data_IF_726378829758
#
_entry.id   IF_726378829758
#
_cell.length_a   1.000
_cell.length_b   1.000
_cell.length_c   1.000
_cell.angle_alpha   90.00
_cell.angle_beta   90.00
_cell.angle_gamma   90.00
#
_symmetry.space_group_name_H-M   'P 1'
#
loop_
_entity.id
_entity.type
_entity.pdbx_description
1 polymer ?
#
# COMPACT_ATOMS: atom_id res chain seq x y z
N UNK A 1 1.64 18.21 17.82
CA UNK A 1 1.32 18.59 16.60
C UNK A 1 0.20 17.01 16.35
N UNK A 2 -1.34 17.55 16.32
CA UNK A 2 -2.13 16.38 15.51
C UNK A 2 -1.50 15.65 14.49
N UNK A 3 -1.13 14.53 14.06
CA UNK A 3 -0.90 13.92 12.73
C UNK A 3 -2.13 13.75 11.58
N UNK A 4 -2.88 14.60 11.36
CA UNK A 4 -4.25 14.90 10.62
C UNK A 4 -4.23 14.56 9.55
N UNK A 5 -4.49 13.41 9.08
CA UNK A 5 -4.88 12.81 7.46
C UNK A 5 -5.41 12.50 6.81
N UNK A 6 -6.00 12.69 5.18
CA UNK A 6 -7.26 12.19 4.99
C UNK A 6 -6.69 10.79 4.71
N UNK A 7 -7.63 10.01 5.13
CA UNK A 7 -7.85 8.64 5.34
C UNK A 7 -8.91 8.21 3.99
N UNK A 8 -8.86 7.52 3.33
CA UNK A 8 -9.77 7.05 2.23
C UNK A 8 -10.07 5.46 3.53
N UNK A 9 -11.16 5.44 2.93
CA UNK A 9 -12.38 4.56 3.59
C UNK A 9 -12.98 3.89 2.46
N UNK A 10 -13.52 4.31 1.20
CA UNK A 10 -13.80 3.85 -0.37
C UNK A 10 -13.32 4.57 -1.12
N UNK A 11 -13.78 4.26 -2.44
CA UNK A 11 -13.39 4.77 -3.70
C UNK A 11 -14.30 6.96 -3.34
N UNK A 12 -15.65 6.26 -2.77
CA UNK A 12 -16.37 7.64 -2.99
C UNK A 12 -15.85 8.47 -0.90
N UNK A 13 -15.66 7.69 -0.33
CA UNK A 13 -15.56 8.24 1.01
C UNK A 13 -14.05 8.73 1.65
N UNK A 14 -13.80 9.92 1.93
CA UNK A 14 -12.51 10.25 2.66
C UNK A 14 -13.15 10.59 4.17
N UNK A 15 -12.14 10.49 5.05
CA UNK A 15 -12.52 10.92 6.24
C UNK A 15 -11.07 11.61 6.84
N UNK A 16 -11.18 13.00 7.37
CA UNK A 16 -10.03 13.62 8.10
C UNK A 16 -9.90 12.63 9.10
N UNK A 17 -8.77 12.37 9.22
CA UNK A 17 -8.12 11.18 10.16
C UNK A 17 -7.28 11.48 11.22
N UNK A 18 -6.69 11.15 12.64
CA UNK A 18 -6.05 11.60 13.46
C UNK A 18 -5.23 10.61 13.86
N UNK A 19 -3.98 10.35 13.65
CA UNK A 19 -2.60 9.61 13.64
C UNK A 19 -2.63 9.60 15.01
N UNK A 20 -2.82 8.81 15.88
CA UNK A 20 -2.67 9.24 17.92
C UNK A 20 -1.40 7.96 17.84
N UNK A 21 -0.21 8.03 17.88
CA UNK A 21 0.43 7.11 18.84
C UNK A 21 0.13 7.50 20.50
N UNK A 22 0.27 5.99 21.03
CA UNK A 22 -0.02 5.78 22.33
C UNK A 22 1.37 5.56 23.26
N UNK A 23 1.99 6.53 23.72
CA UNK A 23 3.19 5.53 24.71
C UNK A 23 2.59 5.01 25.79
N UNK A 24 4.07 4.47 26.20
CA UNK A 24 4.12 4.04 27.72
C UNK A 24 5.04 4.78 27.79
N UNK A 25 6.11 5.34 29.67
CA UNK A 25 7.30 5.29 30.08
C UNK A 25 7.36 4.96 31.43
N UNK A 26 8.11 4.58 32.10
CA UNK A 26 8.26 4.21 33.39
C UNK A 26 8.81 5.95 33.62
N UNK A 27 8.33 6.12 34.58
CA UNK A 27 8.19 7.05 35.69
C UNK A 27 9.12 7.02 37.30
N UNK A 28 9.63 7.92 37.47
CA UNK A 28 10.14 8.17 39.02
C UNK A 28 10.47 9.42 39.55
N UNK A 29 10.28 9.68 40.64
CA UNK A 29 10.29 10.97 41.20
C UNK A 29 11.85 11.02 41.90
N UNK A 30 12.55 11.72 41.58
CA UNK A 30 14.09 11.75 41.68
C UNK A 30 14.29 13.36 42.88
N UNK A 31 14.56 12.81 43.78
CA UNK A 31 14.66 13.42 45.08
C UNK A 31 16.21 14.59 45.08
N UNK A 32 16.97 14.01 44.21
CA UNK A 32 18.32 14.59 44.33
C UNK A 32 18.36 16.10 43.20
N UNK A 33 17.37 15.86 42.22
CA UNK A 33 17.03 16.85 41.37
C UNK A 33 15.99 17.21 41.57
N UNK A 34 14.93 17.01 42.22
CA UNK A 34 13.33 17.48 43.05
C UNK A 34 12.90 17.48 41.44
N UNK A 35 12.76 16.56 40.17
CA UNK A 35 12.11 16.40 39.28
C UNK A 35 11.46 14.93 39.04
N UNK A 36 10.77 14.54 38.52
CA UNK A 36 9.72 13.57 37.78
C UNK A 36 10.74 12.82 36.44
N UNK A 37 11.73 12.13 36.34
CA UNK A 37 12.11 11.38 35.14
C UNK A 37 11.84 10.69 34.56
N UNK A 38 11.42 10.64 33.46
CA UNK A 38 10.63 9.35 32.60
C UNK A 38 11.77 8.58 31.71
N UNK A 39 12.14 7.41 32.35
CA UNK A 39 12.58 6.32 31.14
C UNK A 39 11.86 5.29 30.23
N UNK A 40 12.64 4.83 29.28
CA UNK A 40 12.03 3.51 29.16
C UNK A 40 10.19 4.04 28.06
N UNK A 41 10.67 5.37 27.37
CA UNK A 41 9.38 5.79 26.61
C UNK A 41 9.12 4.52 25.49
N UNK A 42 7.78 3.53 25.05
CA UNK A 42 7.56 2.85 23.95
C UNK A 42 6.71 2.95 23.82
N UNK A 43 6.00 3.09 22.32
CA UNK A 43 5.33 2.80 21.40
C UNK A 43 4.28 1.85 22.00
N UNK A 44 2.74 1.97 22.66
CA UNK A 44 1.92 0.99 23.30
C UNK A 44 0.59 0.10 22.36
N UNK A 45 0.50 1.70 21.67
CA UNK A 45 -0.57 1.75 20.68
C UNK A 45 -0.54 2.50 19.56
N UNK A 46 -1.11 2.33 18.56
CA UNK A 46 -1.47 3.20 17.38
C UNK A 46 -3.11 3.25 17.55
N UNK A 47 -4.25 4.51 17.82
CA UNK A 47 -5.52 4.69 17.26
C UNK A 47 -5.58 5.71 16.07
N UNK A 48 -6.65 5.34 15.26
CA UNK A 48 -7.13 6.28 14.49
C UNK A 48 -8.53 6.53 14.80
N UNK A 49 -8.61 7.92 14.77
CA UNK A 49 -9.86 8.51 15.05
C UNK A 49 -10.86 9.53 13.89
N UNK A 50 -11.78 9.20 13.43
CA UNK A 50 -12.48 10.60 12.89
C UNK A 50 -12.63 12.17 13.18
N UNK A 51 -11.75 12.84 12.37
CA UNK A 51 -11.78 13.92 13.00
C UNK A 51 -13.22 14.58 13.21
N UNK A 52 -14.18 14.12 12.68
CA UNK A 52 -15.51 14.49 12.08
C UNK A 52 -16.65 14.04 13.25
N UNK A 53 -15.93 12.98 13.92
CA UNK A 53 -16.66 12.14 15.13
C UNK A 53 -15.74 11.45 16.08
N UNK A 54 -15.50 11.96 17.18
CA UNK A 54 -14.16 11.20 18.01
C UNK A 54 -14.53 9.88 18.59
N UNK A 55 -15.93 9.79 18.69
CA UNK A 55 -16.66 8.14 19.00
C UNK A 55 -16.80 6.98 18.04
N UNK A 56 -15.49 7.86 16.46
CA UNK A 56 -15.21 6.57 15.90
C UNK A 56 -14.01 6.40 15.93
N UNK A 57 -13.43 5.49 16.70
CA UNK A 57 -11.91 5.49 16.73
C UNK A 57 -11.87 3.66 16.75
N UNK A 58 -10.37 3.34 16.22
CA UNK A 58 -9.87 2.20 16.14
C UNK A 58 -8.65 2.21 16.95
N UNK A 59 -8.46 1.41 17.90
CA UNK A 59 -6.73 1.40 18.62
C UNK A 59 -6.37 -0.24 18.46
N UNK A 60 -5.20 -0.04 17.69
CA UNK A 60 -4.32 -1.52 17.62
C UNK A 60 -2.96 -1.44 19.10
N UNK A 61 -2.93 -1.94 20.26
CA UNK A 61 -2.19 -2.39 20.91
C UNK A 61 -1.19 -3.43 20.12
N UNK A 62 0.40 -3.04 20.43
CA UNK A 62 1.16 -3.59 19.96
C UNK A 62 0.93 -4.48 19.99
N UNK A 63 1.41 -5.09 21.64
CA UNK A 63 1.26 -6.63 22.08
C UNK A 63 2.84 -7.14 22.23
N UNK A 64 4.01 -6.11 21.68
CA UNK A 64 5.26 -6.89 21.11
C UNK A 64 5.23 -7.07 20.05
N UNK A 65 4.66 -7.53 18.89
CA UNK A 65 5.00 -8.22 17.96
C UNK A 65 4.77 -7.09 16.37
N UNK A 66 4.08 -6.33 16.54
CA UNK A 66 3.64 -4.85 15.34
C UNK A 66 4.54 -4.11 15.36
N UNK A 67 4.99 -3.39 15.11
CA UNK A 67 5.65 -1.74 15.01
C UNK A 67 6.42 -1.47 13.66
N UNK A 68 6.20 -0.57 13.41
CA UNK A 68 6.46 0.73 11.95
C UNK A 68 5.77 0.53 11.02
N UNK A 69 5.44 0.54 9.40
CA UNK A 69 4.82 0.52 8.87
C UNK A 69 3.63 -0.86 8.99
N UNK A 70 4.08 -1.77 9.55
CA UNK A 70 3.26 -3.16 9.78
C UNK A 70 2.07 -2.54 10.61
N UNK A 71 2.45 -2.12 11.71
CA UNK A 71 1.40 -1.38 12.89
C UNK A 71 0.43 -0.74 12.09
N UNK A 72 0.90 0.38 11.41
CA UNK A 72 0.19 1.56 10.40
C UNK A 72 -0.82 1.09 9.61
N UNK A 73 -0.38 -0.22 8.56
CA UNK A 73 -1.44 -0.69 7.81
C UNK A 73 -2.25 -1.72 8.44
N UNK A 74 -1.81 -2.68 9.50
CA UNK A 74 -3.05 -3.16 10.69
C UNK A 74 -4.20 -2.07 11.11
N UNK A 75 -3.19 -1.03 11.69
CA UNK A 75 -4.37 -0.12 12.44
C UNK A 75 -5.65 0.67 11.45
N UNK A 76 -4.62 0.45 9.95
CA UNK A 76 -5.77 1.12 9.12
C UNK A 76 -6.62 0.40 8.84
N UNK A 77 -6.49 -0.83 8.48
CA UNK A 77 -7.37 -1.69 8.44
C UNK A 77 -8.27 -2.42 9.17
N UNK A 78 -8.16 -2.06 10.46
CA UNK A 78 -8.98 -2.24 11.45
C UNK A 78 -10.30 -1.01 11.58
N UNK A 79 -9.52 0.43 11.73
CA UNK A 79 -10.19 1.65 11.08
C UNK A 79 -11.58 1.70 10.41
N UNK A 80 -10.77 1.27 8.43
CA UNK A 80 -11.14 1.29 7.45
C UNK A 80 -12.73 0.27 7.17
N UNK A 81 -12.62 -0.90 8.38
CA UNK A 81 -13.13 -1.80 8.87
C UNK A 81 -14.56 -1.13 9.53
N UNK A 82 -14.33 -0.56 10.12
CA UNK A 82 -15.27 0.43 10.95
C UNK A 82 -16.23 1.04 10.18
N UNK A 83 -16.00 1.61 9.33
CA UNK A 83 -16.51 2.73 8.37
C UNK A 83 -17.89 1.52 7.67
N UNK A 84 -17.53 -0.44 7.28
CA UNK A 84 -17.81 -0.86 6.43
C UNK A 84 -16.52 -0.74 5.17
N UNK A 85 -15.98 -0.31 4.77
CA UNK A 85 -14.65 -0.29 3.87
C UNK A 85 -13.46 -1.13 3.90
N UNK A 86 -13.77 -1.70 2.97
CA UNK A 86 -12.13 -2.49 2.68
C UNK A 86 -11.12 -1.64 2.40
N UNK A 87 -9.78 -2.07 3.04
CA UNK A 87 -8.51 -1.17 2.19
C UNK A 87 -8.41 -2.06 0.71
N UNK A 88 -8.98 -1.48 -0.60
CA UNK A 88 -8.82 -2.10 -1.57
C UNK A 88 -7.16 -1.41 -1.43
N UNK A 89 -6.37 -2.04 -2.09
CA UNK A 89 -5.16 -2.05 -2.64
C UNK A 89 -5.59 -0.56 -3.88
N UNK A 90 -4.52 0.54 -3.13
CA UNK A 90 -4.47 1.95 -3.63
C UNK A 90 -4.05 1.60 -5.48
N UNK A 91 -5.14 1.27 -6.29
CA UNK A 91 -4.89 1.19 -7.20
C UNK A 91 -5.18 2.67 -7.76
N UNK A 92 -3.90 3.44 -7.74
CA UNK A 92 -3.50 4.61 -8.41
C UNK A 92 -3.91 4.68 -9.68
N UNK A 93 -4.93 5.27 -10.07
CA UNK A 93 -5.81 5.63 -11.66
C UNK A 93 -4.93 4.24 -12.26
N UNK A 94 -5.69 3.07 -12.49
CA UNK A 94 -5.28 1.85 -13.43
C UNK A 94 -5.69 2.61 -14.93
N UNK A 95 -4.75 2.36 -15.97
CA UNK A 95 -5.45 3.03 -17.28
C UNK A 95 -5.57 1.35 -18.41
N UNK A 96 -6.12 1.65 -19.72
CA UNK A 96 -6.36 1.10 -20.92
C UNK A 96 -5.13 0.78 -21.30
N UNK A 97 -4.11 -0.09 -21.57
CA UNK A 97 -3.27 0.06 -23.09
C UNK A 97 -3.31 -0.88 -23.93
N UNK A 98 -3.57 -0.50 -25.30
CA UNK A 98 -3.46 -1.19 -26.21
C UNK A 98 -2.25 -0.93 -27.18
N UNK A 99 -1.21 -2.30 -27.41
CA UNK A 99 -0.11 -2.30 -28.04
C UNK A 99 0.19 -3.40 -28.61
N UNK A 100 0.99 -3.09 -29.33
CA UNK A 100 2.57 -4.20 -29.61
C UNK A 100 3.54 -4.54 -29.10
N UNK A 101 3.91 -5.94 -29.33
CA UNK A 101 5.10 -6.48 -28.57
C UNK A 101 6.37 -5.94 -29.32
N UNK A 102 7.34 -5.10 -29.15
CA UNK A 102 8.83 -4.91 -29.91
C UNK A 102 9.45 -5.81 -29.16
N UNK A 103 9.71 -6.31 -27.67
CA UNK A 103 10.60 -6.95 -27.38
C UNK A 103 9.89 -7.70 -25.48
N UNK A 104 10.77 -8.84 -25.51
CA UNK A 104 10.50 -9.25 -23.96
C UNK A 104 11.48 -10.00 -22.74
N UNK A 105 11.60 -9.39 -22.23
CA UNK A 105 12.77 -9.82 -21.18
C UNK A 105 12.34 -10.31 -19.99
N UNK A 106 13.10 -11.63 -19.56
CA UNK A 106 12.84 -12.13 -18.44
C UNK A 106 13.58 -11.58 -17.21
N UNK A 107 13.30 -11.77 -16.20
CA UNK A 107 14.64 -11.43 -15.47
C UNK A 107 13.55 -12.06 -13.91
N UNK A 108 14.88 -12.15 -13.19
CA UNK A 108 14.35 -12.88 -11.34
C UNK A 108 14.76 -11.52 -10.39
N UNK A 109 13.95 -10.42 -9.69
CA UNK A 109 14.49 -9.46 -8.50
C UNK A 109 13.48 -10.03 -7.26
N UNK A 110 13.76 -9.78 -6.33
CA UNK A 110 13.64 -10.11 -5.28
C UNK A 110 12.90 -11.71 -4.60
N UNK A 111 13.32 -12.62 -5.58
CA UNK A 111 13.04 -13.89 -5.44
C UNK A 111 12.01 -13.82 -6.36
N UNK A 112 11.42 -13.34 -7.45
CA UNK A 112 10.44 -13.23 -8.32
C UNK A 112 10.48 -12.87 -9.51
N UNK A 113 10.03 -13.72 -10.34
CA UNK A 113 10.16 -13.28 -12.09
C UNK A 113 9.22 -12.13 -12.64
N UNK A 114 10.03 -11.61 -13.16
CA UNK A 114 9.44 -10.21 -13.48
C UNK A 114 9.85 -10.43 -15.38
N UNK A 115 8.36 -10.20 -15.83
CA UNK A 115 8.60 -9.86 -17.53
C UNK A 115 8.15 -8.41 -17.71
N UNK A 116 9.19 -7.84 -18.55
CA UNK A 116 9.25 -6.43 -19.06
C UNK A 116 8.63 -6.63 -20.15
N UNK A 117 7.86 -6.07 -20.78
CA UNK A 117 7.67 -5.60 -22.02
C UNK A 117 7.64 -4.45 -22.75
N UNK A 118 9.05 -4.26 -23.85
CA UNK A 118 8.91 -3.26 -24.56
C UNK A 118 7.36 -3.36 -26.01
N UNK A 119 6.85 -1.80 -25.95
CA UNK A 119 5.95 -1.83 -26.41
C UNK A 119 5.85 -0.76 -28.12
N UNK A 120 4.93 -0.81 -28.92
CA UNK A 120 5.30 0.36 -29.68
C UNK A 120 4.76 1.64 -29.35
N UNK A 121 3.85 1.33 -28.07
CA UNK A 121 3.49 3.11 -27.64
C UNK A 121 4.66 3.90 -27.08
N UNK A 122 4.97 4.85 -27.70
CA UNK A 122 5.74 5.98 -27.47
C UNK A 122 5.88 6.23 -26.15
N UNK A 123 4.65 6.36 -25.23
CA UNK A 123 4.54 7.86 -24.35
C UNK A 123 4.43 6.71 -23.10
N UNK A 124 4.54 5.04 -23.29
CA UNK A 124 4.77 3.59 -22.32
C UNK A 124 5.74 2.69 -22.92
N UNK A 125 6.36 2.82 -23.32
CA UNK A 125 7.66 2.30 -24.24
C UNK A 125 7.85 0.52 -23.30
N UNK A 126 8.01 0.89 -22.60
CA UNK A 126 8.02 0.01 -21.42
C UNK A 126 7.43 -0.38 -20.02
N UNK A 127 6.72 -1.88 -19.95
CA UNK A 127 5.51 -1.96 -18.68
C UNK A 127 6.03 -3.73 -18.41
N UNK A 128 5.80 -3.56 -17.01
CA UNK A 128 6.47 -4.89 -16.11
C UNK A 128 5.18 -5.95 -15.52
N UNK A 129 5.16 -6.72 -15.68
CA UNK A 129 4.55 -8.03 -14.51
C UNK A 129 4.90 -8.84 -13.99
N UNK A 130 4.78 -8.90 -12.47
CA UNK A 130 5.08 -10.12 -11.72
C UNK A 130 3.93 -10.77 -11.43
N UNK A 131 3.86 -11.96 -10.74
CA UNK A 131 2.89 -12.89 -10.52
C UNK A 131 1.99 -12.46 -9.21
N UNK A 132 2.41 -11.50 -8.28
CA UNK A 132 2.05 -11.03 -7.01
C UNK A 132 0.92 -9.42 -7.70
N UNK A 133 0.99 -9.31 -8.78
CA UNK A 133 0.23 -7.94 -9.66
C UNK A 133 -1.06 -8.19 -9.87
N UNK A 134 -1.21 -9.25 -10.68
CA UNK A 134 -2.34 -10.42 -11.41
C UNK A 134 -2.92 -11.66 -10.92
N UNK A 135 -4.12 -11.91 -11.46
CA UNK A 135 -4.59 -13.18 -11.50
C UNK A 135 -3.80 -14.16 -12.47
N UNK A 136 -3.88 -15.16 -11.94
CA UNK A 136 -3.51 -16.52 -12.23
C UNK A 136 -3.30 -16.82 -14.06
N UNK A 137 -4.61 -16.53 -14.66
CA UNK A 137 -5.24 -16.19 -15.81
C UNK A 137 -4.18 -15.72 -16.91
N UNK A 138 -3.74 -13.88 -16.13
CA UNK A 138 -3.63 -12.65 -17.10
C UNK A 138 -1.68 -13.16 -16.80
N UNK A 139 -1.33 -13.91 -15.32
CA UNK A 139 -0.30 -14.18 -15.40
C UNK A 139 0.40 -15.50 -16.52
N UNK A 140 -0.25 -16.03 -16.73
CA UNK A 140 -0.13 -17.50 -17.96
C UNK A 140 -0.35 -17.09 -19.22
N UNK A 141 -1.35 -15.54 -19.68
CA UNK A 141 -1.18 -14.98 -20.91
C UNK A 141 -0.44 -14.31 -20.88
N UNK A 142 0.62 -13.36 -20.01
CA UNK A 142 1.83 -12.45 -20.09
C UNK A 142 2.98 -13.61 -20.08
N UNK A 143 3.26 -14.56 -19.59
CA UNK A 143 4.05 -15.83 -20.15
C UNK A 143 3.99 -16.09 -21.25
N UNK A 144 2.96 -16.08 -22.01
CA UNK A 144 2.71 -16.82 -23.54
C UNK A 144 2.88 -15.45 -24.51
N UNK A 145 3.39 -14.48 -24.10
CA UNK A 145 3.09 -13.21 -25.31
C UNK A 145 4.38 -13.88 -25.83
N UNK A 146 4.19 -13.19 -27.13
CA UNK A 146 6.25 -13.34 -28.13
C UNK A 146 6.26 -11.93 -28.62
N UNK A 147 7.23 -11.37 -29.29
CA UNK A 147 7.68 -10.22 -29.84
C UNK A 147 6.23 -10.32 -31.00
N UNK A 148 5.91 -9.44 -31.68
CA UNK A 148 5.14 -9.11 -32.38
C UNK A 148 3.58 -9.53 -32.22
N UNK A 149 2.93 -9.86 -31.02
CA UNK A 149 1.62 -10.02 -30.29
C UNK A 149 1.32 -8.69 -30.26
N UNK A 150 -0.05 -8.89 -30.14
CA UNK A 150 -0.79 -7.46 -29.56
C UNK A 150 -1.81 -7.48 -28.23
N UNK A 151 -1.62 -7.10 -27.88
CA UNK A 151 -2.33 -6.98 -26.42
C UNK A 151 -3.07 -5.80 -25.74
N UNK A 152 -3.99 -6.03 -24.65
CA UNK A 152 -4.75 -5.13 -23.97
C UNK A 152 -4.49 -5.62 -22.75
N UNK A 153 -3.94 -4.52 -21.50
CA UNK A 153 -3.22 -4.27 -20.48
C UNK A 153 -4.08 -3.16 -19.41
N UNK A 154 -4.37 -3.57 -18.62
CA UNK A 154 -4.78 -2.85 -17.24
C UNK A 154 -3.37 -2.54 -16.98
N UNK A 155 -2.76 -0.99 -16.69
CA UNK A 155 -2.00 -0.38 -16.47
C UNK A 155 -1.53 0.57 -15.21
N UNK A 156 -1.30 -0.08 -14.02
CA UNK A 156 -0.98 0.48 -12.64
C UNK A 156 0.22 1.68 -12.73
N UNK A 157 0.55 3.17 -12.16
CA UNK A 157 1.65 3.62 -12.63
C UNK A 157 1.50 3.62 -10.83
N UNK A 158 3.31 2.92 -9.91
CA UNK A 158 3.41 2.87 -8.88
C UNK A 158 5.63 3.58 -9.31
N UNK A 159 5.54 4.58 -8.58
CA UNK A 159 6.31 5.53 -8.56
C UNK A 159 7.02 5.78 -9.85
N UNK A 160 7.74 5.60 -10.57
CA UNK A 160 8.46 5.23 -12.05
C UNK A 160 8.26 3.99 -13.00
N UNK A 161 7.56 3.48 -11.88
CA UNK A 161 7.23 1.50 -13.22
C UNK A 161 5.83 1.96 -13.48
N UNK A 162 5.55 1.31 -14.65
CA UNK A 162 4.10 1.20 -14.92
C UNK A 162 4.17 -0.68 -14.97
N UNK A 163 3.39 -1.05 -14.00
CA UNK A 163 2.55 -2.19 -13.22
C UNK A 163 1.71 -3.14 -13.98
N UNK A 164 1.88 -3.90 -14.73
CA UNK A 164 0.15 -5.05 -15.79
C UNK A 164 -0.21 -5.30 -14.33
N UNK A 165 -1.82 -5.13 -14.37
CA UNK A 165 -2.44 -5.56 -13.25
C UNK A 165 -3.34 -6.72 -13.96
N UNK A 166 -3.73 -6.43 -15.00
CA UNK A 166 -4.69 -7.26 -16.09
C UNK A 166 -4.27 -7.63 -17.74
N UNK A 167 -4.21 -8.45 -18.31
CA UNK A 167 -3.86 -8.48 -19.87
C UNK A 167 -4.84 -9.18 -20.65
N UNK A 168 -5.00 -9.39 -21.74
CA UNK A 168 -6.02 -9.71 -22.46
C UNK A 168 -4.81 -10.06 -24.03
N UNK A 169 -4.31 -10.94 -24.52
CA UNK A 169 -3.85 -10.86 -25.83
C UNK A 169 -5.08 -10.81 -26.80
N UNK A 170 -4.97 -10.23 -28.02
CA UNK A 170 -5.92 -10.12 -29.16
C UNK A 170 -5.36 -11.21 -29.93
#
# INVERSE_FOLDING_TARGET
MPLLYPGQISPTEIKWTWYTPIYWADGWYDSDSDEYVLSDMRLHALALVDASNIDKYYILELGGTLSGAALVQATRAGYVALFGGSIEPELEDTFELTAAITNVTSFVYDGDTHILLGTDNATYPYIEGTRDWMNLTDWYTLLNLSVSDTFTATIQQVDEQFRIVAIVKN
#
